data_IF_648957824036
#
_entry.id   IF_648957824036
#
_cell.length_a   1.000
_cell.length_b   1.000
_cell.length_c   1.000
_cell.angle_alpha   90.00
_cell.angle_beta   90.00
_cell.angle_gamma   90.00
#
_symmetry.space_group_name_H-M   'P 1'
#
loop_
_entity.id
_entity.type
_entity.pdbx_description
1 polymer ?
#
# COMPACT_ATOMS: atom_id res chain seq x y z
N UNK A 1 -22.66 20.15 16.43
CA UNK A 1 -22.45 19.72 14.72
C UNK A 1 -21.36 18.16 15.19
N UNK A 2 -22.16 17.04 14.55
CA UNK A 2 -20.92 15.32 14.24
C UNK A 2 -20.16 16.12 13.43
N UNK A 3 -18.71 16.29 13.68
CA UNK A 3 -18.00 16.11 12.53
C UNK A 3 -17.98 14.58 11.58
N UNK A 4 -18.31 14.92 10.37
CA UNK A 4 -18.82 13.54 9.71
C UNK A 4 -17.20 12.56 9.72
N UNK A 5 -17.39 11.67 10.27
CA UNK A 5 -16.29 10.59 9.80
C UNK A 5 -15.86 10.42 8.87
N UNK A 6 -14.35 10.57 8.49
CA UNK A 6 -13.57 10.89 7.32
C UNK A 6 -13.26 9.27 6.94
N UNK A 7 -14.00 8.75 6.07
CA UNK A 7 -13.84 7.62 5.27
C UNK A 7 -12.70 7.74 4.27
N UNK A 8 -11.44 6.83 4.28
CA UNK A 8 -10.53 6.72 3.04
C UNK A 8 -10.65 5.39 2.76
N UNK A 9 -10.45 5.10 1.36
CA UNK A 9 -10.86 3.87 0.32
C UNK A 9 -8.91 3.35 0.51
N UNK A 10 -8.07 2.72 0.76
CA UNK A 10 -7.71 1.83 -0.04
C UNK A 10 -7.38 0.75 -0.09
N UNK A 11 -6.52 0.40 -1.67
CA UNK A 11 -7.08 -0.54 -3.24
C UNK A 11 -5.04 -0.83 -2.72
N UNK A 12 -4.79 -2.41 -3.14
CA UNK A 12 -3.68 -2.70 -3.24
C UNK A 12 -4.37 -4.16 -4.30
N UNK A 13 -3.16 -4.41 -5.10
CA UNK A 13 -2.83 -5.23 -5.92
C UNK A 13 -1.56 -6.12 -6.24
N UNK A 14 -1.90 -6.97 -6.54
CA UNK A 14 -0.13 -8.09 -7.05
C UNK A 14 -0.53 -8.31 -8.36
N UNK A 15 -0.29 -8.37 -9.30
CA UNK A 15 0.23 -8.97 -10.06
C UNK A 15 1.32 -9.48 -10.81
N UNK A 16 1.55 -10.64 -11.85
CA UNK A 16 2.18 -11.31 -12.40
C UNK A 16 2.81 -10.46 -13.39
N UNK A 17 4.18 -10.62 -14.08
CA UNK A 17 4.59 -10.28 -14.68
C UNK A 17 4.12 -9.68 -16.49
N UNK A 18 3.42 -10.49 -16.39
CA UNK A 18 2.18 -10.27 -17.62
C UNK A 18 1.12 -9.22 -17.37
N UNK A 19 1.40 -8.50 -16.08
CA UNK A 19 -0.16 -7.71 -15.80
C UNK A 19 -1.15 -7.87 -15.21
N UNK A 20 -0.84 -9.22 -15.51
CA UNK A 20 -2.75 -9.87 -14.87
C UNK A 20 -2.20 -9.84 -12.88
N UNK A 21 -3.78 -9.37 -12.50
CA UNK A 21 -4.39 -9.74 -11.07
C UNK A 21 -3.96 -10.90 -10.73
N UNK A 22 -3.15 -11.22 -9.74
CA UNK A 22 -3.06 -12.54 -9.04
C UNK A 22 -4.67 -12.36 -7.79
N UNK A 23 -4.24 -11.14 -7.53
CA UNK A 23 -4.78 -10.81 -6.23
C UNK A 23 -5.16 -9.41 -6.11
N UNK A 24 -6.31 -8.87 -5.66
CA UNK A 24 -6.66 -7.43 -5.07
C UNK A 24 -7.61 -7.11 -4.00
N UNK A 25 -7.65 -6.57 -3.09
CA UNK A 25 -8.03 -5.93 -2.35
C UNK A 25 -8.17 -4.63 -1.87
N UNK A 26 -9.72 -4.29 -1.49
CA UNK A 26 -9.66 -2.98 -0.96
C UNK A 26 -10.34 -2.42 0.03
N UNK A 27 -10.05 -1.95 0.79
CA UNK A 27 -10.88 -1.69 2.32
C UNK A 27 -11.10 -0.22 2.67
N UNK A 28 -11.99 0.13 3.39
CA UNK A 28 -12.59 1.48 3.72
C UNK A 28 -11.46 1.48 4.90
N UNK A 29 -11.26 2.87 5.83
CA UNK A 29 -10.42 3.00 6.87
C UNK A 29 -11.68 3.85 7.46
N UNK A 30 -12.03 4.26 8.66
CA UNK A 30 -12.28 5.39 9.36
C UNK A 30 -11.09 5.89 9.58
N UNK A 31 -11.25 7.42 9.76
CA UNK A 31 -9.94 8.07 10.25
C UNK A 31 -10.05 9.53 8.99
N UNK A 32 -8.71 10.26 9.61
CA UNK A 32 -8.61 11.50 8.97
C UNK A 32 -6.98 11.07 8.63
N UNK A 33 -6.76 10.30 7.64
CA UNK A 33 -5.18 10.28 6.86
C UNK A 33 -4.60 11.22 6.22
N UNK A 34 -3.67 11.55 5.99
CA UNK A 34 -3.10 12.46 5.04
C UNK A 34 -2.79 11.46 3.95
N UNK A 35 -2.71 11.82 2.31
CA UNK A 35 -2.26 10.74 1.43
C UNK A 35 -1.00 9.73 1.42
N UNK A 36 0.12 10.56 2.23
CA UNK A 36 1.28 9.83 2.01
C UNK A 36 1.07 8.92 3.20
N UNK A 37 0.25 8.94 4.29
CA UNK A 37 -0.02 7.85 5.69
C UNK A 37 -1.31 7.03 4.68
N UNK A 38 -1.93 7.44 3.63
CA UNK A 38 -2.73 6.24 3.33
C UNK A 38 -2.29 5.80 2.24
N UNK A 39 -1.23 5.49 2.00
CA UNK A 39 -0.84 4.93 0.43
C UNK A 39 0.80 4.20 1.25
N UNK A 40 0.97 4.59 2.51
CA UNK A 40 1.91 3.68 3.66
C UNK A 40 1.02 2.79 3.93
N UNK A 41 0.00 2.81 4.24
CA UNK A 41 -1.48 1.74 4.59
C UNK A 41 -1.59 0.68 3.93
N UNK A 42 -1.86 1.57 2.51
CA UNK A 42 -2.14 0.48 1.35
C UNK A 42 -1.11 -0.57 1.03
N UNK A 43 0.20 0.22 1.07
CA UNK A 43 1.54 -0.55 1.02
C UNK A 43 1.18 -1.72 1.60
N UNK A 44 1.52 -1.67 2.87
CA UNK A 44 1.56 -2.34 4.22
C UNK A 44 0.49 -3.49 4.07
N UNK A 45 -0.80 -3.26 3.95
CA UNK A 45 -1.65 -3.94 3.35
C UNK A 45 -1.84 -4.66 2.39
N UNK A 46 -1.52 -4.35 1.14
CA UNK A 46 -0.77 -5.16 -0.05
C UNK A 46 0.38 -6.23 0.06
N UNK A 47 1.23 -5.61 0.69
CA UNK A 47 2.45 -6.42 1.01
C UNK A 47 2.18 -7.81 2.01
N UNK A 48 1.31 -7.46 2.75
CA UNK A 48 0.22 -8.35 4.20
C UNK A 48 -0.55 -9.47 3.12
N UNK A 49 -1.40 -9.38 1.95
CA UNK A 49 -2.19 -9.87 1.67
C UNK A 49 -0.90 -10.67 0.32
N UNK A 50 -0.28 -10.14 -0.18
CA UNK A 50 0.91 -11.06 -0.75
C UNK A 50 1.13 -12.21 -0.10
N UNK A 51 2.10 -11.91 1.24
CA UNK A 51 2.37 -12.94 1.98
C UNK A 51 1.19 -13.90 2.41
N UNK A 52 0.13 -13.32 2.72
CA UNK A 52 -1.01 -14.56 3.13
C UNK A 52 -1.10 -15.07 1.89
N UNK A 53 -1.17 -14.82 0.44
CA UNK A 53 -1.20 -15.63 -0.36
C UNK A 53 0.38 -16.75 -1.14
N UNK A 54 1.40 -16.41 -0.27
CA UNK A 54 2.68 -16.97 -0.21
C UNK A 54 3.30 -16.54 -2.13
N UNK A 55 2.59 -15.19 -2.08
CA UNK A 55 3.30 -14.29 -3.25
C UNK A 55 4.46 -13.58 -3.08
N UNK A 56 5.49 -14.35 -3.87
CA UNK A 56 6.96 -13.24 -3.63
C UNK A 56 6.90 -12.02 -4.32
N UNK A 57 7.00 -10.77 -3.51
CA UNK A 57 7.01 -9.15 -4.13
C UNK A 57 8.24 -8.79 -4.49
N UNK A 58 8.50 -8.60 -6.31
CA UNK A 58 10.23 -7.97 -6.12
C UNK A 58 9.69 -6.76 -6.73
N UNK A 59 8.87 -6.20 -6.55
CA UNK A 59 8.85 -4.67 -7.53
C UNK A 59 7.31 -3.92 -6.86
N UNK A 60 7.80 -3.00 -5.98
CA UNK A 60 5.69 -2.32 -5.85
C UNK A 60 6.06 -0.73 -6.10
N UNK A 61 4.91 -0.92 -7.31
CA UNK A 61 4.39 0.12 -7.74
C UNK A 61 3.55 1.25 -6.30
N UNK A 62 3.67 2.35 -6.83
CA UNK A 62 2.91 3.62 -5.89
C UNK A 62 3.26 4.75 -6.72
N UNK A 63 2.64 5.77 -6.34
CA UNK A 63 2.25 6.65 -6.61
C UNK A 63 2.95 8.12 -6.47
N UNK A 64 3.13 8.08 -4.96
CA UNK A 64 3.77 8.94 -4.09
C UNK A 64 5.30 8.89 -4.04
N UNK A 65 6.10 9.91 -4.41
CA UNK A 65 7.44 10.15 -3.89
C UNK A 65 7.77 9.83 -2.78
N UNK A 66 7.04 10.51 -1.78
CA UNK A 66 7.43 10.40 -0.54
C UNK A 66 7.94 9.05 -0.12
N UNK A 67 6.73 7.82 -0.76
CA UNK A 67 7.05 6.47 -0.21
C UNK A 67 7.75 5.93 -1.08
N UNK A 68 8.19 5.70 -2.46
CA UNK A 68 9.43 5.71 -2.96
C UNK A 68 10.93 5.79 -2.35
N UNK A 69 11.18 7.33 -2.03
CA UNK A 69 12.05 7.61 -1.35
C UNK A 69 12.58 7.16 0.32
N UNK A 70 10.97 7.34 0.76
CA UNK A 70 11.51 6.51 1.78
C UNK A 70 11.80 4.81 2.40
N UNK A 71 11.27 4.18 1.16
CA UNK A 71 11.99 2.83 1.29
C UNK A 71 12.64 2.48 0.66
N UNK A 72 13.65 3.52 -0.30
CA UNK A 72 14.82 3.38 -1.14
C UNK A 72 15.96 4.15 -0.30
N UNK A 73 15.74 4.77 0.66
CA UNK A 73 16.46 5.35 1.70
C UNK A 73 17.85 4.28 1.96
N UNK A 74 19.11 4.46 1.62
CA UNK A 74 20.20 3.66 1.65
C UNK A 74 20.10 2.94 2.97
N UNK A 75 19.77 1.75 3.62
CA UNK A 75 20.41 1.36 4.27
C UNK A 75 21.54 1.70 4.79
N UNK A 76 22.65 2.43 5.88
CA UNK A 76 24.02 2.36 5.98
C UNK A 76 24.00 0.59 6.34
N UNK A 77 25.39 0.10 5.66
CA UNK A 77 26.16 -0.75 6.26
C UNK A 77 26.15 -0.88 7.32
N UNK A 78 25.34 -1.46 8.61
CA UNK A 78 25.93 -2.08 9.84
C UNK A 78 27.28 -2.64 9.93
#
# INVERSE_FOLDING_TARGET
MRKALELIGLGASVRDDKRRVLVARSKLLFGSFNNDIGQFVALRNGLMLAKFYNLQVRFVEVNSRKVVDSLNSQVPPF
#
